data_IF_027424534568
#
_entry.id   IF_027424534568
#
_cell.length_a   1.000
_cell.length_b   1.000
_cell.length_c   1.000
_cell.angle_alpha   90.00
_cell.angle_beta   90.00
_cell.angle_gamma   90.00
#
_symmetry.space_group_name_H-M   'P 1'
#
loop_
_entity.id
_entity.type
_entity.pdbx_description
1 polymer ?
#
# COMPACT_ATOMS: atom_id res chain seq x y z
N UNK A 1 -1.30 4.99 -4.81
CA UNK A 1 -2.53 4.95 -4.46
C UNK A 1 -3.18 5.61 -5.20
N UNK A 2 -4.48 5.01 -5.69
CA UNK A 2 -5.67 5.93 -6.45
C UNK A 2 -6.19 7.11 -5.54
N UNK A 3 -6.57 8.17 -6.56
CA UNK A 3 -7.32 9.07 -6.08
C UNK A 3 -9.20 8.52 -4.88
N UNK A 4 -9.43 7.53 -5.20
CA UNK A 4 -10.22 7.16 -4.46
C UNK A 4 -10.47 6.45 -3.37
N UNK A 5 -8.92 6.02 -2.96
CA UNK A 5 -8.26 5.27 -1.96
C UNK A 5 -8.91 5.78 -0.62
N UNK A 6 -9.60 4.80 -0.01
CA UNK A 6 -10.44 5.02 1.27
C UNK A 6 -8.84 4.83 2.26
N UNK A 7 -7.54 4.07 2.10
CA UNK A 7 -6.78 4.35 2.88
C UNK A 7 -6.17 5.71 2.79
N UNK A 8 -5.96 6.27 1.57
CA UNK A 8 -4.83 7.18 0.95
C UNK A 8 -5.69 8.21 1.94
N UNK A 9 -7.06 8.40 1.50
CA UNK A 9 -8.27 9.38 2.46
C UNK A 9 -8.21 10.09 3.80
N UNK A 10 -7.57 8.37 4.41
CA UNK A 10 -7.80 8.48 5.71
C UNK A 10 -6.57 9.27 6.32
N UNK A 11 -5.40 9.60 5.36
CA UNK A 11 -4.75 10.51 5.43
C UNK A 11 -4.82 11.80 5.22
N UNK A 12 -4.81 11.45 3.92
CA UNK A 12 -5.08 13.13 3.57
C UNK A 12 -6.30 14.21 3.28
N UNK A 13 -7.30 13.28 4.14
CA UNK A 13 -8.13 14.41 4.62
C UNK A 13 -8.49 15.02 5.83
N UNK A 14 -7.84 14.59 6.95
CA UNK A 14 -7.03 15.25 8.15
C UNK A 14 -6.16 16.04 7.89
N UNK A 15 -5.29 16.07 7.00
CA UNK A 15 -4.45 17.04 6.46
C UNK A 15 -4.93 18.17 6.06
N UNK A 16 -5.76 18.15 5.12
CA UNK A 16 -6.65 18.90 4.52
C UNK A 16 -7.97 19.94 5.40
N UNK A 17 -8.35 19.31 6.34
CA UNK A 17 -9.32 19.51 7.34
C UNK A 17 -8.58 20.62 8.46
N UNK A 18 -7.55 19.79 8.58
CA UNK A 18 -6.14 21.14 10.11
C UNK A 18 -5.51 22.26 8.84
N UNK A 19 -5.36 21.92 7.75
CA UNK A 19 -4.83 22.97 6.98
C UNK A 19 -6.18 24.17 6.85
N UNK A 20 -7.22 23.46 6.46
CA UNK A 20 -7.97 24.80 6.05
C UNK A 20 -8.51 25.42 7.50
N UNK A 21 -8.72 24.96 9.31
CA UNK A 21 -9.31 25.38 9.92
C UNK A 21 -8.07 26.26 10.81
N UNK A 22 -6.52 26.07 10.14
CA UNK A 22 -5.53 26.71 11.28
C UNK A 22 -5.23 28.19 10.04
N UNK A 23 -5.69 28.19 8.78
CA UNK A 23 -5.53 29.69 7.73
C UNK A 23 -4.18 29.62 7.72
N UNK A 24 -3.50 28.28 7.40
CA UNK A 24 -1.73 28.28 7.32
C UNK A 24 -1.48 28.92 5.45
N UNK A 25 -0.41 29.12 5.85
CA UNK A 25 0.21 29.64 4.46
C UNK A 25 1.09 28.69 4.03
N UNK A 26 0.62 27.62 3.88
CA UNK A 26 1.22 26.39 3.85
C UNK A 26 0.85 25.95 2.04
N UNK A 27 1.21 25.62 0.64
CA UNK A 27 0.47 24.91 0.00
C UNK A 27 1.07 23.60 0.03
N UNK A 28 -0.33 22.79 -0.39
CA UNK A 28 -0.66 21.68 -0.40
C UNK A 28 -0.73 20.89 -1.72
N UNK A 29 0.30 20.02 -1.87
CA UNK A 29 0.45 19.65 -3.59
C UNK A 29 -0.22 17.52 -3.94
N UNK A 30 -0.65 17.54 -3.82
CA UNK A 30 -1.03 15.82 -4.00
C UNK A 30 -0.70 15.36 -5.08
N UNK A 31 0.23 14.15 -5.22
CA UNK A 31 0.69 13.23 -6.58
C UNK A 31 0.08 11.92 -6.38
N UNK A 32 -0.08 11.37 -7.33
CA UNK A 32 -0.71 9.71 -7.71
C UNK A 32 -0.05 9.36 -8.34
N UNK A 33 0.62 8.73 -7.97
CA UNK A 33 1.66 7.45 -8.83
C UNK A 33 1.35 6.52 -9.79
N UNK A 34 -0.02 6.01 -9.48
CA UNK A 34 -0.95 5.17 -10.25
C UNK A 34 0.23 4.05 -10.06
N UNK A 35 0.41 3.15 -9.23
CA UNK A 35 1.01 2.12 -9.09
C UNK A 35 1.04 1.05 -10.04
N UNK A 36 -0.77 0.96 -10.31
CA UNK A 36 -1.64 -0.48 -10.74
C UNK A 36 -1.07 -0.25 -12.33
N UNK A 37 -1.10 1.21 -13.17
CA UNK A 37 -0.75 1.41 -14.42
C UNK A 37 0.71 1.11 -14.45
N UNK A 38 1.46 0.97 -13.49
CA UNK A 38 3.08 1.19 -13.71
C UNK A 38 3.55 -0.49 -13.78
N UNK A 39 3.82 -0.91 -14.36
CA UNK A 39 4.14 -2.28 -15.01
C UNK A 39 5.37 -2.69 -15.80
N UNK A 40 6.44 -1.99 -15.91
CA UNK A 40 7.50 -2.02 -16.58
C UNK A 40 8.59 -0.69 -15.92
N UNK A 41 10.13 -1.03 -15.92
CA UNK A 41 10.99 0.32 -15.66
C UNK A 41 10.67 1.36 -16.45
N UNK A 42 10.62 1.15 -17.68
CA UNK A 42 10.33 2.66 -18.48
C UNK A 42 9.36 3.77 -18.09
N UNK A 43 8.07 3.16 -17.98
CA UNK A 43 6.78 3.44 -17.52
C UNK A 43 7.01 4.38 -15.88
N UNK A 44 7.69 3.38 -14.69
CA UNK A 44 8.50 4.07 -13.57
C UNK A 44 9.36 5.24 -13.91
N UNK A 45 10.43 4.95 -14.49
CA UNK A 45 11.30 6.08 -14.49
C UNK A 45 10.71 7.69 -15.30
N UNK A 46 9.90 6.78 -16.41
CA UNK A 46 9.38 8.52 -16.83
C UNK A 46 8.21 8.72 -15.69
N UNK A 47 7.64 8.51 -14.99
CA UNK A 47 6.96 9.03 -13.90
C UNK A 47 7.73 10.05 -12.88
N UNK A 48 8.16 9.38 -12.25
CA UNK A 48 9.87 9.96 -11.94
C UNK A 48 10.14 11.00 -12.32
N UNK A 49 10.63 11.19 -13.49
CA UNK A 49 11.46 12.65 -14.33
C UNK A 49 10.34 13.59 -14.48
N UNK A 50 8.45 13.13 -14.57
CA UNK A 50 7.97 14.02 -14.59
C UNK A 50 7.49 14.54 -13.01
N UNK A 51 7.71 13.82 -11.93
CA UNK A 51 7.37 14.09 -11.15
C UNK A 51 8.76 15.11 -10.26
N UNK A 52 9.62 14.71 -10.77
CA UNK A 52 10.82 15.58 -10.18
C UNK A 52 11.35 16.64 -10.99
N UNK A 53 10.83 17.04 -12.05
CA UNK A 53 10.92 17.76 -13.37
C UNK A 53 9.93 19.22 -12.63
N UNK A 54 8.59 18.64 -12.40
CA UNK A 54 7.56 19.67 -11.63
C UNK A 54 8.25 20.27 -10.93
N UNK A 55 9.12 19.60 -9.97
CA UNK A 55 9.70 20.39 -8.79
C UNK A 55 10.57 20.72 -8.83
N UNK A 56 11.58 20.91 -9.89
CA UNK A 56 13.00 20.99 -9.80
C UNK A 56 13.39 22.89 -9.55
N UNK A 57 12.21 23.45 -9.78
CA UNK A 57 12.53 25.20 -9.84
C UNK A 57 11.97 25.34 -8.21
N UNK A 58 10.84 24.84 -7.63
CA UNK A 58 10.28 24.71 -6.55
C UNK A 58 10.55 23.36 -5.58
N UNK A 59 11.50 23.19 -4.83
CA UNK A 59 11.43 21.68 -4.16
C UNK A 59 10.59 21.84 -3.17
N UNK A 60 9.83 20.69 -2.65
CA UNK A 60 9.13 20.63 -1.49
C UNK A 60 9.57 20.80 -0.48
N UNK A 61 9.40 21.29 0.57
CA UNK A 61 9.84 22.05 1.91
C UNK A 61 9.88 20.21 2.90
N UNK A 62 8.76 19.94 2.57
CA UNK A 62 8.41 18.22 3.63
C UNK A 62 7.87 17.60 2.32
N UNK A 63 8.30 16.15 2.36
CA UNK A 63 7.45 14.76 1.72
C UNK A 63 7.00 13.94 1.83
N UNK A 64 5.69 13.49 2.13
CA UNK A 64 4.44 12.61 2.83
C UNK A 64 4.42 11.57 1.94
N UNK A 65 5.16 10.68 1.94
CA UNK A 65 4.60 9.12 1.31
C UNK A 65 4.32 8.48 2.08
N UNK A 66 3.08 7.80 0.88
CA UNK A 66 1.49 6.99 1.45
C UNK A 66 2.06 5.63 1.14
N UNK A 67 2.42 4.69 1.71
CA UNK A 67 2.69 2.92 1.41
C UNK A 67 4.04 2.89 1.20
N UNK A 68 4.53 1.78 1.34
CA UNK A 68 6.09 1.00 1.36
C UNK A 68 6.21 1.09 -0.53
N UNK A 69 5.20 1.16 -1.48
CA UNK A 69 5.75 1.41 -2.68
C UNK A 69 6.18 2.27 -3.08
N UNK A 70 5.41 3.45 -2.49
CA UNK A 70 5.91 5.05 -2.62
C UNK A 70 7.53 5.50 -2.22
N UNK A 71 7.82 4.86 -1.11
CA UNK A 71 9.10 4.82 -0.38
C UNK A 71 10.56 3.81 -1.66
N UNK A 72 9.88 2.57 -1.46
CA UNK A 72 10.48 2.01 -2.30
C UNK A 72 11.36 2.52 -3.45
N UNK A 73 10.32 3.01 -4.24
CA UNK A 73 10.38 3.57 -5.56
C UNK A 73 10.95 4.65 -5.48
N UNK A 74 10.82 5.84 -5.04
CA UNK A 74 11.61 7.23 -4.90
C UNK A 74 12.30 7.71 -3.80
N UNK A 75 13.06 6.06 -3.24
CA UNK A 75 13.64 6.96 -2.02
C UNK A 75 14.81 6.97 -2.54
N UNK A 76 15.72 6.61 -3.52
CA UNK A 76 16.87 6.74 -4.51
C UNK A 76 17.00 8.34 -4.87
N UNK A 77 15.57 8.43 -5.29
CA UNK A 77 15.43 9.81 -6.43
C UNK A 77 15.19 11.13 -5.57
N UNK A 78 14.83 10.81 -4.00
CA UNK A 78 14.51 11.95 -2.77
C UNK A 78 15.94 11.88 -2.51
N UNK A 79 16.35 10.83 -2.40
CA UNK A 79 18.09 10.90 -2.00
C UNK A 79 18.98 11.49 -2.93
N UNK A 80 18.90 11.62 -4.08
CA UNK A 80 20.10 12.09 -5.01
C UNK A 80 19.31 13.82 -5.24
N UNK A 81 18.13 13.89 -5.23
CA UNK A 81 17.67 15.26 -5.47
C UNK A 81 17.38 16.59 -4.59
N UNK A 82 16.90 15.62 -3.42
CA UNK A 82 16.16 16.03 -2.01
C UNK A 82 16.49 15.79 -0.83
N UNK A 83 17.62 15.54 -0.62
CA UNK A 83 18.18 14.56 0.79
C UNK A 83 18.43 14.94 2.00
N UNK A 84 18.15 16.38 2.01
CA UNK A 84 18.06 17.34 3.20
C UNK A 84 16.40 17.47 3.54
N UNK A 85 15.79 17.27 2.50
CA UNK A 85 14.08 17.56 2.98
C UNK A 85 13.37 16.44 3.46
N UNK A 86 12.95 16.54 4.85
CA UNK A 86 12.02 15.57 5.74
C UNK A 86 11.32 15.07 4.84
N UNK A 87 11.19 13.72 5.40
CA UNK A 87 10.18 12.41 4.59
C UNK A 87 9.65 11.99 6.15
N UNK A 88 7.87 12.37 5.54
CA UNK A 88 6.93 10.92 6.68
C UNK A 88 6.61 10.00 5.86
N UNK A 89 6.50 8.95 6.57
CA UNK A 89 6.55 8.01 5.67
C UNK A 89 5.02 7.23 5.94
N UNK A 90 3.99 7.22 5.81
CA UNK A 90 3.22 6.38 6.63
C UNK A 90 3.39 4.50 5.51
N UNK A 91 3.43 3.66 6.52
CA UNK A 91 3.86 2.06 5.91
C UNK A 91 2.70 1.67 6.70
N UNK A 92 2.79 0.62 5.47
CA UNK A 92 1.51 -0.48 5.48
C UNK A 92 2.10 -2.00 6.30
N UNK A 93 3.59 -2.08 6.46
CA UNK A 93 4.49 -2.31 6.27
C UNK A 93 5.48 -2.76 7.28
N UNK A 94 6.31 -2.94 8.53
CA UNK A 94 7.95 -3.01 8.69
C UNK A 94 8.90 -3.16 8.07
N UNK A 95 8.39 -3.81 7.13
CA UNK A 95 9.57 -4.40 6.05
C UNK A 95 8.95 -3.85 4.81
N UNK A 96 10.44 -3.63 3.59
CA UNK A 96 10.10 -3.91 2.38
C UNK A 96 10.91 -4.89 1.54
N UNK A 97 10.63 -4.57 0.33
CA UNK A 97 11.65 -5.60 -0.44
C UNK A 97 12.47 -5.08 -1.80
N UNK A 98 13.32 -5.66 -2.59
CA UNK A 98 13.41 -4.29 -4.19
C UNK A 98 12.57 -4.15 -4.83
N UNK A 99 12.87 -2.85 -5.64
CA UNK A 99 12.10 -2.12 -6.36
C UNK A 99 11.54 -2.78 -7.65
N UNK A 100 12.45 -4.11 -7.78
CA UNK A 100 12.05 -5.20 -8.99
C UNK A 100 11.05 -5.90 -8.81
N UNK A 101 10.82 -6.27 -7.24
CA UNK A 101 9.93 -6.90 -6.50
C UNK A 101 8.50 -6.31 -6.53
N UNK A 102 8.14 -5.17 -6.21
CA UNK A 102 7.18 -3.59 -6.33
C UNK A 102 6.65 -4.41 -7.86
N UNK A 103 7.80 -3.46 -8.78
CA UNK A 103 7.25 -3.58 -9.97
C UNK A 103 6.90 -5.01 -10.53
N UNK A 104 7.17 -6.13 -10.32
CA UNK A 104 6.44 -7.24 -10.68
C UNK A 104 5.45 -7.65 -10.14
N UNK A 105 4.82 -7.04 -8.69
CA UNK A 105 3.59 -6.83 -8.44
C UNK A 105 3.57 -8.60 -7.39
N UNK A 106 4.61 -8.95 -7.53
CA UNK A 106 4.97 -10.29 -6.71
C UNK A 106 5.14 -10.27 -5.07
N UNK A 107 5.11 -11.37 -4.44
CA UNK A 107 5.33 -11.52 -3.06
C UNK A 107 6.67 -11.44 -2.83
N UNK A 108 7.34 -10.44 -1.47
CA UNK A 108 8.59 -10.57 -0.94
C UNK A 108 8.91 -11.52 -0.53
N UNK A 109 9.76 -12.15 -0.55
CA UNK A 109 10.36 -13.43 -0.56
C UNK A 109 11.12 -13.48 1.12
N UNK A 110 11.02 -14.43 2.40
CA UNK A 110 11.32 -13.74 3.29
C UNK A 110 12.77 -13.60 3.11
N UNK A 111 13.97 -14.31 2.54
CA UNK A 111 15.36 -13.58 2.56
C UNK A 111 15.55 -12.27 2.06
N UNK A 112 14.54 -11.51 1.56
CA UNK A 112 14.52 -10.54 0.55
C UNK A 112 13.78 -9.47 1.75
N UNK A 113 13.35 -9.03 2.51
CA UNK A 113 12.90 -8.35 3.05
C UNK A 113 14.18 -7.86 3.99
N UNK A 114 13.28 -6.70 3.96
CA UNK A 114 14.15 -5.47 4.78
C UNK A 114 13.54 -4.80 6.33
N UNK A 115 13.96 -4.20 7.07
CA UNK A 115 12.99 -3.71 7.47
C UNK A 115 13.21 -2.14 7.79
N UNK A 116 12.54 -1.33 7.68
CA UNK A 116 12.44 0.38 7.12
C UNK A 116 13.45 0.29 7.80
N UNK A 117 13.31 0.35 9.47
CA UNK A 117 14.14 0.63 10.59
C UNK A 117 15.69 0.60 10.83
N UNK A 118 16.06 -0.28 9.43
CA UNK A 118 17.42 -0.36 9.06
C UNK A 118 18.39 0.29 8.02
N UNK A 119 17.06 1.68 7.76
CA UNK A 119 17.20 2.57 6.53
C UNK A 119 18.57 3.03 7.20
N UNK A 120 20.10 3.34 6.48
CA UNK A 120 20.83 3.95 6.75
C UNK A 120 21.30 5.50 5.83
N UNK A 121 20.53 5.22 5.06
CA UNK A 121 20.57 6.49 4.24
C UNK A 121 20.57 7.99 4.86
N UNK A 122 21.03 9.34 4.13
CA UNK A 122 20.89 10.49 4.79
C UNK A 122 19.31 11.26 4.89
N UNK A 123 18.60 11.04 4.31
CA UNK A 123 16.98 11.46 4.25
C UNK A 123 16.83 11.57 5.80
N UNK A 124 16.54 12.52 5.97
CA UNK A 124 15.63 13.04 7.41
C UNK A 124 13.98 11.72 7.39
N UNK A 125 14.12 10.59 7.81
CA UNK A 125 13.07 9.70 7.68
C UNK A 125 12.08 9.55 8.45
N UNK A 126 11.31 10.27 9.27
CA UNK A 126 10.02 9.58 9.82
C UNK A 126 8.91 8.82 9.72
N UNK A 127 8.70 7.18 10.28
CA UNK A 127 8.13 6.26 9.68
C UNK A 127 6.95 6.41 10.74
N UNK A 128 5.44 6.44 10.19
CA UNK A 128 4.48 6.53 11.02
C UNK A 128 3.55 4.52 10.55
N UNK A 129 3.80 4.19 11.44
CA UNK A 129 3.51 2.60 10.55
C UNK A 129 1.71 1.96 11.00
N UNK A 130 1.16 2.29 10.05
CA UNK A 130 -0.83 1.86 9.82
C UNK A 130 -0.72 0.31 9.36
N UNK A 131 -0.47 -0.88 10.18
CA UNK A 131 -0.41 -2.38 9.86
C UNK A 131 -2.48 -2.01 9.48
N UNK A 132 -2.48 -2.99 8.59
CA UNK A 132 -4.06 -3.50 8.21
C UNK A 132 -3.53 -5.15 9.78
N UNK A 133 -5.24 -4.99 10.19
CA UNK A 133 -5.02 -5.80 11.54
C UNK A 133 -5.92 -6.96 10.88
N UNK A 134 -5.65 -8.29 9.99
CA UNK A 134 -5.69 -9.28 9.48
C UNK A 134 -6.42 -10.44 10.62
N UNK A 135 -5.25 -10.32 11.55
CA UNK A 135 -5.43 -11.58 12.10
C UNK A 135 -6.92 -11.26 13.25
N UNK A 136 -6.79 -9.66 14.00
CA UNK A 136 -7.97 -9.45 14.45
C UNK A 136 -9.16 -9.00 13.88
N UNK A 137 -9.22 -8.89 13.07
CA UNK A 137 -10.40 -8.72 11.55
C UNK A 137 -10.75 -10.28 11.30
N UNK A 138 -9.98 -11.31 11.22
CA UNK A 138 -10.95 -12.71 10.94
C UNK A 138 -11.16 -13.02 12.75
N UNK A 139 -10.30 -12.70 13.44
CA UNK A 139 -10.94 -13.07 14.70
C UNK A 139 -12.37 -12.74 15.27
N UNK A 140 -12.80 -11.29 14.76
CA UNK A 140 -14.48 -10.87 14.87
C UNK A 140 -15.38 -11.16 14.12
N UNK A 141 -14.61 -11.49 12.87
CA UNK A 141 -15.66 -12.08 11.96
C UNK A 141 -15.49 -13.41 12.26
N UNK A 142 -14.81 -14.04 13.18
CA UNK A 142 -15.73 -15.89 13.17
C UNK A 142 -16.15 -15.67 14.98
N UNK A 143 -16.10 -14.96 15.75
CA UNK A 143 -17.03 -14.17 16.73
C UNK A 143 -18.47 -13.84 16.32
N UNK A 144 -18.43 -13.26 15.59
CA UNK A 144 -20.08 -12.41 14.51
C UNK A 144 -20.53 -13.75 13.95
N UNK A 145 -19.86 -14.81 13.65
CA UNK A 145 -20.42 -15.98 12.58
C UNK A 145 -19.75 -17.05 12.92
N UNK A 146 -20.00 -17.58 13.69
CA UNK A 146 -19.32 -18.98 14.84
C UNK A 146 -19.21 -19.98 14.18
N UNK A 147 -19.98 -20.31 12.93
CA UNK A 147 -20.45 -21.47 12.25
C UNK A 147 -19.17 -21.03 10.71
N UNK A 148 -18.47 -20.20 10.80
CA UNK A 148 -17.94 -19.25 9.37
C UNK A 148 -17.05 -20.37 9.28
N UNK A 149 -17.41 -21.58 7.85
CA UNK A 149 -16.16 -22.38 7.18
C UNK A 149 -15.44 -22.03 6.03
N UNK A 150 -16.46 -20.91 5.87
CA UNK A 150 -15.58 -20.13 4.59
C UNK A 150 -15.20 -18.70 4.26
N UNK A 151 -14.05 -18.22 4.15
CA UNK A 151 -14.06 -16.59 3.92
C UNK A 151 -12.94 -16.73 2.16
N UNK A 152 -14.18 -15.34 2.05
CA UNK A 152 -13.38 -14.93 0.49
C UNK A 152 -12.68 -13.68 0.53
N UNK A 153 -11.23 -13.31 0.10
CA UNK A 153 -10.57 -12.41 0.14
C UNK A 153 -10.83 -11.81 -1.02
N UNK A 154 -10.97 -10.44 -0.96
CA UNK A 154 -10.88 -9.37 -2.05
C UNK A 154 -10.08 -8.83 -1.91
N UNK A 155 -8.78 -8.85 -3.50
CA UNK A 155 -7.47 -8.10 -3.47
C UNK A 155 -7.28 -7.80 -4.83
N UNK A 156 -6.27 -7.11 -5.12
CA UNK A 156 -5.79 -6.17 -6.43
C UNK A 156 -4.34 -7.17 -6.69
N UNK A 157 -3.61 -6.80 -7.31
CA UNK A 157 -2.45 -7.34 -8.25
C UNK A 157 -1.66 -6.79 -7.77
N UNK A 158 -1.37 -5.64 -7.13
CA UNK A 158 -0.42 -4.61 -6.39
C UNK A 158 0.44 -5.79 -5.07
N UNK A 159 1.61 -5.83 -5.08
CA UNK A 159 2.37 -6.51 -4.64
C UNK A 159 2.50 -6.04 -2.71
N UNK A 160 1.84 -4.95 -2.45
CA UNK A 160 0.97 -5.16 -1.00
C UNK A 160 -0.31 -6.44 -0.89
N UNK A 161 -0.97 -6.52 -2.27
CA UNK A 161 -2.24 -7.18 -1.48
C UNK A 161 -1.22 -8.55 -1.70
N UNK A 162 -0.27 -8.93 -2.27
CA UNK A 162 -0.12 -10.48 -2.60
C UNK A 162 0.39 -10.22 -0.90
N UNK A 163 1.30 -9.32 -0.15
CA UNK A 163 1.84 -9.86 0.97
C UNK A 163 0.76 -10.06 1.72
N UNK A 164 -0.63 -8.88 1.63
CA UNK A 164 -2.07 -9.32 2.77
C UNK A 164 -2.82 -10.89 2.54
N UNK A 165 -2.53 -11.23 1.19
CA UNK A 165 -2.57 -12.81 0.98
C UNK A 165 -2.20 -13.83 1.91
N UNK A 166 -0.97 -13.71 1.50
CA UNK A 166 0.02 -14.52 2.46
C UNK A 166 -0.05 -14.11 3.95
N UNK A 167 -0.38 -13.17 4.36
CA UNK A 167 -1.02 -12.90 6.35
C UNK A 167 -2.50 -14.01 6.00
N UNK A 168 -3.28 -13.42 5.41
CA UNK A 168 -4.63 -14.46 5.32
C UNK A 168 -4.81 -15.88 5.62
N UNK A 169 -3.82 -15.94 4.65
CA UNK A 169 -3.41 -17.79 4.56
C UNK A 169 -2.51 -17.96 6.08
N UNK A 170 -1.82 -17.64 6.11
CA UNK A 170 -1.00 -17.86 7.48
C UNK A 170 -1.61 -17.67 8.68
N UNK A 171 -2.76 -16.76 9.12
CA UNK A 171 -3.65 -17.11 10.03
C UNK A 171 -4.37 -17.77 9.59
N UNK A 172 -5.24 -18.53 8.78
CA UNK A 172 -6.26 -18.94 8.66
C UNK A 172 -5.66 -20.44 8.74
N UNK A 173 -4.61 -21.04 8.25
CA UNK A 173 -3.86 -22.27 8.22
C UNK A 173 -3.63 -22.50 9.97
N UNK A 174 -2.90 -21.67 10.31
CA UNK A 174 -2.48 -21.59 11.86
C UNK A 174 -3.43 -21.55 13.10
N UNK A 175 -4.94 -20.45 12.88
CA UNK A 175 -5.44 -20.57 13.92
C UNK A 175 -6.95 -20.82 13.48
N UNK A 176 -7.32 -20.78 12.32
CA UNK A 176 -8.79 -21.77 11.81
C UNK A 176 -8.12 -22.67 10.44
N UNK A 177 -7.93 -23.90 10.97
CA UNK A 177 -7.37 -24.54 9.72
C UNK A 177 -8.57 -25.32 9.26
N UNK A 178 -10.00 -25.42 9.50
CA UNK A 178 -11.28 -25.48 9.30
C UNK A 178 -12.03 -24.27 8.46
N UNK A 179 -11.25 -23.56 8.23
CA UNK A 179 -12.08 -22.51 7.26
C UNK A 179 -11.47 -22.77 6.08
N UNK A 180 -12.54 -23.08 4.93
CA UNK A 180 -11.77 -22.65 3.42
C UNK A 180 -11.28 -21.05 3.30
N UNK A 181 -10.49 -20.42 2.32
CA UNK A 181 -10.00 -19.52 2.20
C UNK A 181 -9.71 -19.25 0.25
N UNK A 182 -11.26 -18.89 -0.09
CA UNK A 182 -11.09 -18.13 -1.84
C UNK A 182 -10.39 -16.64 -2.30
N UNK A 183 -9.23 -17.03 -2.81
CA UNK A 183 -8.82 -15.64 -3.31
C UNK A 183 -9.58 -15.01 -4.40
N UNK A 184 -10.07 -13.85 -4.15
CA UNK A 184 -10.47 -13.33 -5.96
C UNK A 184 -9.39 -12.11 -5.76
N UNK A 185 -9.06 -12.20 -7.35
CA UNK A 185 -7.95 -10.81 -7.87
C UNK A 185 -8.56 -10.12 -8.74
N UNK A 186 -8.59 -8.31 -8.56
CA UNK A 186 -9.37 -7.82 -8.78
C UNK A 186 -8.43 -7.67 -10.53
N UNK A 187 -8.70 -7.57 -11.64
CA UNK A 187 -7.94 -7.86 -12.29
C UNK A 187 -7.88 -9.33 -13.58
N UNK A 188 -8.08 -10.41 -12.51
CA UNK A 188 -7.68 -11.23 -12.79
C UNK A 188 -9.28 -12.23 -13.12
N UNK A 189 -10.48 -11.62 -12.38
CA UNK A 189 -11.79 -11.77 -13.62
C UNK A 189 -12.73 -10.67 -13.43
N UNK A 190 -13.67 -11.01 -14.51
CA UNK A 190 -14.58 -9.68 -14.62
C UNK A 190 -15.57 -9.70 -13.89
N UNK A 191 -15.90 -8.13 -13.64
CA UNK A 191 -17.30 -7.56 -12.85
C UNK A 191 -18.34 -9.08 -12.40
N UNK A 192 -18.92 -8.91 -13.92
CA UNK A 192 -19.84 -10.31 -14.06
C UNK A 192 -19.01 -11.80 -13.47
N UNK A 193 -18.05 -12.03 -13.51
CA UNK A 193 -17.52 -13.43 -12.52
C UNK A 193 -17.38 -12.75 -11.09
N UNK A 194 -17.18 -12.06 -11.16
CA UNK A 194 -16.82 -11.20 -9.53
C UNK A 194 -18.10 -11.55 -8.59
N UNK A 195 -19.48 -10.72 -9.78
CA UNK A 195 -21.08 -10.51 -8.79
C UNK A 195 -21.89 -12.15 -8.84
N UNK A 196 -21.38 -13.12 -9.66
CA UNK A 196 -21.82 -14.63 -9.71
C UNK A 196 -20.53 -15.31 -8.40
N UNK A 197 -19.59 -14.88 -8.50
CA UNK A 197 -19.11 -15.54 -7.60
C UNK A 197 -19.72 -15.42 -5.99
N UNK A 198 -19.79 -13.99 -6.04
CA UNK A 198 -20.37 -13.57 -4.47
C UNK A 198 -21.90 -14.27 -4.50
N UNK A 199 -22.69 -14.23 -6.06
CA UNK A 199 -24.08 -14.76 -5.48
C UNK A 199 -23.81 -16.37 -5.13
N UNK A 200 -22.95 -17.28 -5.54
CA UNK A 200 -22.94 -18.18 -5.04
C UNK A 200 -22.28 -18.87 -3.47
N UNK A 201 -21.53 -17.71 -3.43
CA UNK A 201 -21.44 -17.60 -1.30
C UNK A 201 -22.63 -17.73 -0.43
N UNK A 202 -23.77 -16.87 -1.05
CA UNK A 202 -25.01 -16.09 -0.27
C UNK A 202 -25.70 -18.02 -0.37
N UNK A 203 -25.93 -18.53 -1.19
CA UNK A 203 -26.55 -19.76 -1.76
C UNK A 203 -25.83 -21.07 -0.81
N UNK A 204 -25.27 -21.04 0.01
CA UNK A 204 -24.48 -22.21 0.86
C UNK A 204 -24.51 -21.65 2.54
#
# INVERSE_FOLDING_TARGET
YTETSLWSNNFIDPIYKEYSAQKSRIDIYTEHMNMLAIDNEEALEQCKNNLFLKYEKTPPQLIILLGNSAWVLLNKDIEKNWRNIPVILCAEKEYIGSDTIYLSKKLIPKKDKKLLTDYQGDIPLTIFYAPFHIKQTIKLMKRLIPDMNKLVFLSDRRCISAQYRQDVNEVIQTEYPNIRIDHLIAGDITNDTLINSLKTFNSQ
#
